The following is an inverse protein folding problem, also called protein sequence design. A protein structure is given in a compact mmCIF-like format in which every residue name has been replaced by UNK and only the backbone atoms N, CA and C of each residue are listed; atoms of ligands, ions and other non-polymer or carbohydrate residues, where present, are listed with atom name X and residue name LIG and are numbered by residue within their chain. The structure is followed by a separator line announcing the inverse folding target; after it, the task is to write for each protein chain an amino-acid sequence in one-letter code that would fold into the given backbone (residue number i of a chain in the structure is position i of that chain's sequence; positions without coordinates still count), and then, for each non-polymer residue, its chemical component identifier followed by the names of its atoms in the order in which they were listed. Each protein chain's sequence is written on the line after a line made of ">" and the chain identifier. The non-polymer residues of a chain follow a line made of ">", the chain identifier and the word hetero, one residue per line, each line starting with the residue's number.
data_IF_220477360635
#
_entry.id   IF_220477360635
#
_cell.length_a   1.000
_cell.length_b   1.000
_cell.length_c   1.000
_cell.angle_alpha   90.00
_cell.angle_beta   90.00
_cell.angle_gamma   90.00
#
_symmetry.space_group_name_H-M   'P 1'
#
loop_
_entity.id
_entity.type
_entity.pdbx_description
1 polymer ?
#
# COMPACT_ATOMS: atom_id res chain seq x y z
N UNK A 1 33.68 -15.97 -23.04
CA UNK A 1 33.91 -14.92 -23.69
C UNK A 1 33.12 -13.49 -22.91
N UNK A 2 33.91 -12.60 -22.80
CA UNK A 2 33.26 -11.38 -22.27
C UNK A 2 32.04 -11.15 -22.99
N UNK A 3 31.84 -11.52 -24.02
CA UNK A 3 30.77 -11.00 -25.04
C UNK A 3 29.27 -12.22 -24.27
N UNK A 4 29.32 -13.24 -24.15
CA UNK A 4 28.83 -14.62 -24.01
C UNK A 4 28.43 -14.13 -22.36
N UNK A 5 28.73 -13.54 -21.61
CA UNK A 5 28.53 -12.96 -20.46
C UNK A 5 27.85 -11.51 -20.47
N UNK A 6 28.16 -10.84 -21.21
CA UNK A 6 27.25 -9.81 -21.75
C UNK A 6 26.19 -10.10 -22.09
N UNK A 7 26.08 -11.02 -22.99
CA UNK A 7 24.61 -11.32 -23.77
C UNK A 7 23.61 -12.15 -22.79
N UNK A 8 24.00 -13.11 -21.90
CA UNK A 8 24.00 -13.79 -20.85
C UNK A 8 22.87 -12.64 -19.51
N UNK A 9 23.67 -11.86 -19.24
CA UNK A 9 23.50 -10.59 -18.41
C UNK A 9 22.39 -9.72 -19.11
N UNK A 10 22.60 -9.63 -20.37
CA UNK A 10 21.26 -9.00 -20.90
C UNK A 10 20.01 -9.67 -21.18
N UNK A 11 20.12 -10.82 -21.20
CA UNK A 11 19.11 -11.83 -21.02
C UNK A 11 18.33 -11.68 -19.79
N UNK A 12 19.22 -11.74 -18.75
CA UNK A 12 18.70 -11.54 -17.66
C UNK A 12 18.01 -10.00 -16.68
N UNK A 13 18.22 -9.06 -17.69
CA UNK A 13 17.94 -7.70 -17.69
C UNK A 13 16.62 -7.66 -17.99
N UNK A 14 16.47 -8.04 -19.37
CA UNK A 14 15.16 -8.56 -19.84
C UNK A 14 13.71 -9.04 -19.32
N UNK A 15 14.05 -10.17 -18.86
CA UNK A 15 13.77 -10.39 -17.84
C UNK A 15 13.03 -10.25 -16.50
N UNK A 16 13.99 -9.33 -15.71
CA UNK A 16 14.49 -8.72 -14.70
C UNK A 16 13.05 -8.09 -15.02
N UNK A 17 13.36 -6.77 -16.05
CA UNK A 17 12.37 -6.05 -16.58
C UNK A 17 10.64 -6.24 -16.55
N UNK A 18 10.71 -7.63 -17.22
CA UNK A 18 9.41 -7.72 -17.95
C UNK A 18 8.69 -7.94 -16.26
N UNK A 19 9.76 -8.70 -15.28
CA UNK A 19 9.08 -8.71 -13.47
C UNK A 19 8.78 -7.11 -13.04
N UNK A 20 9.33 -6.33 -13.44
CA UNK A 20 8.65 -5.02 -13.02
C UNK A 20 7.82 -4.60 -13.72
N UNK A 21 7.40 -4.93 -15.17
CA UNK A 21 6.15 -4.06 -15.74
C UNK A 21 5.06 -4.57 -15.35
N UNK A 22 5.06 -6.18 -14.88
CA UNK A 22 4.41 -7.11 -14.60
C UNK A 22 3.99 -6.49 -13.05
N UNK A 23 4.82 -6.21 -11.76
CA UNK A 23 4.34 -5.35 -10.86
C UNK A 23 3.63 -4.23 -11.08
N UNK A 24 4.29 -3.20 -11.93
CA UNK A 24 3.37 -2.04 -12.06
C UNK A 24 1.96 -2.34 -12.23
N UNK A 25 1.79 -3.31 -12.66
CA UNK A 25 -0.02 -3.71 -13.75
C UNK A 25 -0.90 -4.47 -12.44
N UNK A 26 0.12 -5.37 -11.51
CA UNK A 26 -0.79 -5.97 -10.50
C UNK A 26 -0.60 -5.39 -9.21
N UNK A 27 0.22 -4.33 -8.78
CA UNK A 27 0.18 -3.36 -7.63
C UNK A 27 -0.66 -2.65 -7.03
N UNK A 28 -1.29 -1.92 -8.18
CA UNK A 28 -2.89 -1.35 -7.59
C UNK A 28 -4.19 -2.40 -7.63
N UNK A 29 -3.79 -3.78 -7.99
CA UNK A 29 -4.75 -4.62 -8.12
C UNK A 29 -4.87 -4.60 -6.91
N UNK A 30 -6.67 -4.24 -6.07
CA UNK A 30 -6.81 -4.65 -4.72
C UNK A 30 -7.01 -6.40 -4.43
N UNK A 31 -7.23 -7.11 -5.33
CA UNK A 31 -7.41 -8.31 -5.00
C UNK A 31 -6.31 -9.04 -4.87
N UNK A 32 -4.92 -8.64 -5.18
CA UNK A 32 -3.57 -8.87 -5.14
C UNK A 32 -2.84 -8.42 -4.07
N UNK A 33 -2.58 -7.08 -3.89
CA UNK A 33 -2.37 -6.08 -3.38
C UNK A 33 -0.38 -6.06 -2.77
N UNK A 34 -0.04 -5.30 -2.02
CA UNK A 34 1.37 -5.11 -2.10
C UNK A 34 2.04 -6.52 -0.43
N UNK A 35 1.21 -6.51 -0.12
CA UNK A 35 1.66 -7.63 1.16
C UNK A 35 2.10 -9.01 0.05
N UNK A 36 1.24 -9.68 -0.16
CA UNK A 36 1.17 -10.42 -1.29
C UNK A 36 2.52 -10.73 -2.59
N UNK A 37 1.95 -9.48 -2.70
CA UNK A 37 3.14 -9.35 -3.78
C UNK A 37 4.88 -9.62 -3.18
N UNK A 38 5.07 -9.17 -2.68
CA UNK A 38 6.10 -9.42 -1.53
C UNK A 38 6.66 -10.73 -0.79
N UNK A 39 5.50 -11.59 -0.59
CA UNK A 39 5.74 -13.03 -0.24
C UNK A 39 6.01 -14.00 -1.22
N UNK A 40 4.94 -13.57 -2.30
CA UNK A 40 5.44 -14.52 -3.37
C UNK A 40 6.60 -14.50 -3.95
N UNK A 41 7.22 -12.70 -4.28
CA UNK A 41 8.28 -13.07 -4.74
C UNK A 41 9.64 -13.49 -3.75
N UNK A 42 9.32 -13.32 -2.76
CA UNK A 42 10.33 -13.89 -1.78
C UNK A 42 9.99 -15.60 -1.28
N UNK A 43 8.96 -16.11 -2.07
CA UNK A 43 8.82 -17.77 -1.86
C UNK A 43 9.38 -17.90 -3.53
N UNK A 44 8.90 -17.63 -4.33
CA UNK A 44 9.62 -17.62 -5.88
C UNK A 44 11.25 -17.76 -5.64
N UNK A 45 11.90 -16.43 -5.13
CA UNK A 45 13.13 -16.70 -5.05
C UNK A 45 13.91 -18.16 -3.74
N UNK A 46 13.60 -17.96 -2.88
CA UNK A 46 13.32 -19.06 -1.85
C UNK A 46 13.26 -20.67 -2.83
N UNK A 47 11.63 -20.87 -3.59
CA UNK A 47 11.75 -22.11 -4.38
C UNK A 47 13.10 -22.25 -5.54
N UNK A 48 13.25 -21.14 -6.27
CA UNK A 48 14.30 -20.96 -7.37
C UNK A 48 15.84 -21.39 -7.25
N UNK A 49 16.32 -20.95 -5.25
CA UNK A 49 17.33 -21.21 -4.85
C UNK A 49 17.75 -22.13 -4.26
N UNK A 50 16.57 -23.01 -3.45
CA UNK A 50 16.57 -24.04 -2.74
C UNK A 50 16.42 -25.29 -3.61
N UNK A 51 15.89 -25.74 -4.88
CA UNK A 51 16.03 -26.70 -5.81
C UNK A 51 17.63 -27.38 -5.63
N UNK A 52 18.42 -25.72 -6.33
CA UNK A 52 19.51 -26.02 -6.57
C UNK A 52 20.35 -26.26 -5.48
N UNK A 53 20.02 -26.23 -4.46
CA UNK A 53 20.67 -26.10 -3.11
C UNK A 53 20.58 -27.60 -2.29
N UNK A 54 19.48 -28.38 -2.77
CA UNK A 54 19.83 -30.00 -2.26
C UNK A 54 20.29 -30.93 -3.66
N UNK A 55 20.35 -30.52 -4.97
CA UNK A 55 21.66 -31.25 -5.35
C UNK A 55 22.56 -30.45 -6.57
N UNK A 56 23.37 -29.71 -5.86
CA UNK A 56 24.13 -28.75 -6.22
C UNK A 56 25.16 -29.23 -7.38
N UNK A 57 25.60 -30.53 -7.15
CA UNK A 57 26.74 -31.17 -7.71
C UNK A 57 25.40 -31.59 -9.63
N UNK A 58 24.56 -31.56 -9.69
CA UNK A 58 23.69 -31.86 -11.11
C UNK A 58 23.30 -30.60 -11.55
N UNK A 59 23.10 -29.54 -10.69
CA UNK A 59 22.77 -28.27 -11.52
C UNK A 59 24.08 -27.49 -11.77
N UNK A 60 25.17 -27.38 -11.05
CA UNK A 60 26.25 -26.81 -11.00
C UNK A 60 27.17 -27.05 -12.01
N UNK A 61 27.30 -28.33 -11.81
CA UNK A 61 28.92 -29.23 -12.67
C UNK A 61 28.06 -30.50 -13.87
N UNK A 62 27.25 -30.69 -13.78
CA UNK A 62 26.09 -31.59 -14.28
C UNK A 62 25.03 -31.28 -15.74
N UNK A 63 24.42 -32.36 -16.51
CA UNK A 63 24.08 -31.25 -17.25
C UNK A 63 22.33 -30.90 -17.07
N UNK A 64 22.25 -30.48 -15.48
CA UNK A 64 21.17 -29.44 -15.66
C UNK A 64 21.54 -27.90 -15.46
N UNK A 65 22.89 -27.98 -15.82
CA UNK A 65 23.16 -26.11 -16.11
C UNK A 65 22.02 -25.45 -16.71
N UNK A 66 21.54 -25.47 -17.50
CA UNK A 66 20.45 -24.83 -18.44
C UNK A 66 19.52 -24.81 -17.63
N UNK A 67 19.08 -25.82 -16.74
CA UNK A 67 17.76 -26.03 -16.02
C UNK A 67 18.32 -24.96 -14.52
N UNK A 68 19.23 -24.41 -14.31
CA UNK A 68 20.07 -23.74 -12.99
C UNK A 68 20.11 -22.33 -13.71
N UNK A 69 20.71 -22.15 -15.05
CA UNK A 69 20.37 -20.80 -15.20
C UNK A 69 18.67 -20.58 -15.12
N UNK A 70 17.79 -21.32 -16.06
CA UNK A 70 16.36 -20.86 -16.40
C UNK A 70 15.67 -20.34 -14.77
N UNK A 71 16.16 -21.29 -13.76
CA UNK A 71 15.80 -20.65 -12.06
C UNK A 71 16.15 -19.58 -11.76
N UNK A 72 17.62 -19.39 -12.32
CA UNK A 72 18.28 -17.97 -11.88
C UNK A 72 17.59 -16.96 -12.61
N UNK A 73 17.30 -16.44 -13.85
CA UNK A 73 15.93 -15.94 -14.77
C UNK A 73 15.06 -15.88 -13.95
N UNK A 74 14.37 -17.20 -13.74
CA UNK A 74 13.43 -16.91 -12.92
C UNK A 74 13.43 -15.97 -11.79
N UNK A 75 14.29 -16.41 -10.74
CA UNK A 75 14.23 -15.75 -9.69
C UNK A 75 14.60 -14.13 -9.66
N UNK A 76 15.61 -13.84 -10.23
CA UNK A 76 15.62 -12.75 -11.04
C UNK A 76 13.85 -11.53 -11.50
N UNK A 77 13.25 -12.63 -11.87
CA UNK A 77 12.25 -12.13 -12.66
C UNK A 77 11.05 -11.96 -11.06
N UNK A 78 11.52 -13.24 -10.20
CA UNK A 78 10.33 -12.65 -8.64
C UNK A 78 10.82 -12.13 -8.06
N UNK A 79 12.38 -11.47 -7.90
CA UNK A 79 12.98 -10.55 -7.16
C UNK A 79 12.58 -9.31 -7.52
N UNK A 80 12.30 -8.96 -8.82
CA UNK A 80 11.80 -7.63 -9.47
C UNK A 80 10.25 -7.50 -9.12
N UNK A 81 9.69 -8.14 -9.28
CA UNK A 81 8.02 -8.35 -9.16
C UNK A 81 8.02 -8.09 -7.57
N UNK A 82 8.29 -8.72 -6.74
CA UNK A 82 7.62 -8.40 -5.21
C UNK A 82 8.89 -7.51 -4.73
N UNK A 83 10.08 -7.92 -3.89
CA UNK A 83 10.52 -7.30 -2.93
C UNK A 83 11.56 -6.24 -3.28
N UNK A 84 11.60 -5.91 -4.97
CA UNK A 84 12.27 -4.99 -5.47
C UNK A 84 11.07 -3.93 -5.57
N UNK A 85 10.44 -3.79 -6.08
CA UNK A 85 9.34 -2.69 -6.36
C UNK A 85 8.39 -2.46 -5.04
N UNK A 86 7.85 -3.48 -4.17
CA UNK A 86 6.79 -3.44 -2.90
C UNK A 86 7.74 -2.69 -1.69
N UNK A 87 9.03 -3.04 -1.84
CA UNK A 87 10.07 -2.28 -0.45
C UNK A 87 9.89 -0.90 -0.60
N UNK A 88 10.58 -0.27 -1.98
CA UNK A 88 10.67 1.02 -1.90
C UNK A 88 8.93 1.62 -1.53
N UNK A 89 7.79 1.38 -2.38
CA UNK A 89 6.38 1.69 -1.67
C UNK A 89 5.91 1.64 -0.42
N UNK A 90 6.34 0.01 -0.05
CA UNK A 90 5.59 0.28 1.24
C UNK A 90 6.34 1.22 2.34
N UNK A 91 7.73 1.28 2.40
CA UNK A 91 8.01 2.43 2.24
C UNK A 91 7.46 3.80 2.75
N UNK A 92 7.37 4.57 1.69
CA UNK A 92 6.55 5.85 1.23
C UNK A 92 4.64 5.71 1.91
N UNK A 93 3.86 4.23 1.69
CA UNK A 93 2.93 4.08 2.30
C UNK A 93 2.95 3.64 3.51
N UNK A 94 3.80 3.22 4.52
CA UNK A 94 4.03 3.23 5.90
C UNK A 94 4.02 4.12 6.45
N UNK A 95 4.96 4.98 6.14
CA UNK A 95 5.58 5.74 7.15
C UNK A 95 4.58 7.43 7.17
N UNK A 96 4.52 8.25 8.02
CA UNK A 96 3.52 9.34 8.25
C UNK A 96 4.53 10.16 7.79
N UNK A 97 4.05 11.40 6.55
CA UNK A 97 4.73 12.46 6.23
C UNK A 97 5.41 13.08 6.87
N UNK A 98 5.47 13.73 8.12
CA UNK A 98 6.77 14.39 8.10
C UNK A 98 8.39 13.65 9.13
N UNK A 99 8.02 12.37 8.89
CA UNK A 99 9.24 11.69 9.41
C UNK A 99 9.58 10.53 8.16
N UNK A 100 8.69 10.81 6.79
CA UNK A 100 8.98 10.00 6.22
C UNK A 100 10.50 9.30 5.21
N UNK A 101 10.79 11.02 5.12
CA UNK A 101 12.12 11.29 4.52
C UNK A 101 12.93 10.30 5.10
N UNK A 102 13.15 10.11 6.65
CA UNK A 102 14.17 10.01 7.81
C UNK A 102 13.99 8.61 7.50
N UNK A 103 12.53 8.05 8.02
CA UNK A 103 12.52 6.75 8.28
C UNK A 103 12.86 5.66 7.36
N UNK A 104 12.75 6.67 5.83
CA UNK A 104 13.17 5.79 4.59
C UNK A 104 14.39 5.54 4.52
N UNK A 105 15.06 6.68 4.78
CA UNK A 105 16.77 6.52 4.77
C UNK A 105 17.46 5.88 5.60
N UNK A 106 16.50 5.80 6.84
CA UNK A 106 16.71 4.80 8.14
C UNK A 106 17.24 3.37 7.27
N UNK A 107 15.41 3.01 7.12
CA UNK A 107 15.53 1.71 6.43
C UNK A 107 15.82 1.21 4.83
N UNK A 108 16.73 2.52 4.20
CA UNK A 108 17.74 2.29 3.35
C UNK A 108 19.05 1.77 3.77
N UNK A 109 19.54 2.45 5.09
CA UNK A 109 20.64 2.39 5.41
C UNK A 109 20.92 0.87 5.73
N UNK A 110 19.46 0.48 6.85
CA UNK A 110 19.74 -0.66 7.21
C UNK A 110 19.85 -1.89 6.20
N UNK A 111 18.93 -1.41 4.99
CA UNK A 111 19.03 -2.11 3.56
C UNK A 111 20.59 -2.69 2.99
N UNK A 112 20.98 -1.48 2.81
CA UNK A 112 22.51 -1.42 2.46
C UNK A 112 23.41 -2.02 3.49
N UNK A 113 23.34 -2.15 4.97
CA UNK A 113 23.83 -3.37 5.96
C UNK A 113 23.86 -4.51 5.56
N UNK A 114 22.93 -4.67 5.34
CA UNK A 114 22.42 -6.26 4.86
C UNK A 114 23.26 -7.14 3.77
N UNK A 115 23.52 -6.06 2.68
CA UNK A 115 24.18 -6.09 1.47
C UNK A 115 25.65 -6.62 2.25
N UNK A 116 25.80 -5.32 2.85
CA UNK A 116 27.19 -5.55 3.17
C UNK A 116 27.74 -6.67 3.73
N UNK A 117 26.91 -6.95 5.19
CA UNK A 117 27.22 -8.20 5.81
C UNK A 117 26.77 -9.59 4.60
N UNK A 118 26.41 -9.86 3.85
CA UNK A 118 25.88 -10.39 3.02
C UNK A 118 27.62 -10.67 1.96
N UNK A 119 27.96 -9.85 1.58
CA UNK A 119 29.13 -9.81 0.83
C UNK A 119 30.27 -10.00 1.78
N UNK A 120 30.44 -9.61 2.98
CA UNK A 120 31.44 -10.13 3.91
C UNK A 120 31.21 -11.65 4.10
N UNK A 121 30.18 -11.97 4.12
CA UNK A 121 29.87 -13.66 4.84
C UNK A 121 30.41 -14.39 3.33
N UNK A 122 30.21 -13.96 2.59
CA UNK A 122 30.27 -15.03 1.05
C UNK A 122 32.37 -14.98 0.96
N UNK A 123 32.95 -13.95 1.76
CA UNK A 123 34.02 -14.59 1.55
C UNK A 123 34.54 -15.80 2.73
N UNK A 124 33.89 -16.00 3.52
CA UNK A 124 33.72 -16.88 4.75
C UNK A 124 33.28 -18.28 4.71
N UNK A 125 32.33 -18.31 3.28
CA UNK A 125 31.12 -19.77 3.21
C UNK A 125 31.42 -19.57 1.69
N UNK A 126 31.90 -21.17 1.41
CA UNK A 126 31.95 -21.65 -0.09
C UNK A 126 30.88 -21.59 -0.90
N UNK A 127 30.64 -21.90 -2.23
CA UNK A 127 29.72 -21.38 -2.96
C UNK A 127 28.33 -22.76 -2.53
N UNK A 128 28.87 -23.88 -2.33
CA UNK A 128 27.73 -24.88 -2.17
C UNK A 128 26.81 -24.70 -0.93
N UNK A 129 27.53 -24.05 0.14
CA UNK A 129 27.31 -23.53 1.17
C UNK A 129 26.59 -22.15 1.14
N UNK A 130 26.19 -21.10 0.39
CA UNK A 130 26.15 -20.20 0.22
C UNK A 130 24.57 -20.76 -0.61
N UNK A 131 24.19 -21.26 -1.03
CA UNK A 131 23.08 -22.38 -1.79
C UNK A 131 22.54 -23.07 -0.67
N UNK A 132 22.69 -23.12 0.44
CA UNK A 132 22.17 -23.84 1.37
C UNK A 132 21.66 -23.03 2.31
N UNK A 133 22.27 -21.90 2.60
CA UNK A 133 21.84 -20.88 3.71
C UNK A 133 21.23 -19.55 2.98
N UNK A 134 21.35 -19.16 2.04
CA UNK A 134 20.81 -18.07 1.81
C UNK A 134 19.24 -18.08 0.96
N UNK A 135 19.40 -19.16 0.75
CA UNK A 135 17.25 -19.53 0.34
C UNK A 135 16.59 -18.92 1.60
N UNK A 136 17.30 -19.20 2.74
CA UNK A 136 16.13 -19.59 4.21
C UNK A 136 16.60 -17.86 4.38
N UNK A 137 17.15 -17.10 4.12
CA UNK A 137 16.75 -15.56 4.60
C UNK A 137 15.48 -14.84 3.47
N UNK A 138 15.68 -15.54 2.34
CA UNK A 138 14.21 -15.33 1.69
C UNK A 138 12.90 -15.83 2.37
N UNK A 139 12.82 -16.91 2.56
CA UNK A 139 12.01 -17.28 3.48
C UNK A 139 11.74 -16.37 5.12
N UNK A 140 12.73 -16.19 5.44
CA UNK A 140 12.35 -15.34 6.81
C UNK A 140 11.95 -13.77 6.54
N UNK A 141 12.58 -13.73 5.40
CA UNK A 141 11.99 -12.80 4.88
C UNK A 141 10.15 -12.80 4.39
N UNK A 142 9.80 -13.68 3.21
CA UNK A 142 8.20 -14.21 3.54
C UNK A 142 7.81 -14.36 5.19
N UNK A 143 8.50 -14.64 5.73
CA UNK A 143 7.59 -15.29 7.25
C UNK A 143 7.62 -13.49 7.57
N UNK A 144 8.65 -12.60 7.93
CA UNK A 144 8.72 -11.37 8.37
C UNK A 144 7.64 -10.48 7.56
N UNK A 145 7.44 -10.41 6.58
CA UNK A 145 6.25 -9.78 5.74
C UNK A 145 4.92 -9.84 5.90
N UNK A 146 4.66 -11.49 6.00
CA UNK A 146 3.82 -12.14 6.75
C UNK A 146 2.72 -11.76 7.86
N UNK A 147 3.99 -11.53 9.24
CA UNK A 147 3.43 -10.99 9.99
C UNK A 147 3.33 -9.58 10.33
N UNK A 148 4.70 -8.92 9.69
CA UNK A 148 4.49 -7.54 10.44
C UNK A 148 4.55 -6.74 9.32
N UNK A 149 4.23 -6.94 8.06
CA UNK A 149 3.78 -5.69 6.85
C UNK A 149 1.73 -6.03 7.16
N UNK A 150 1.60 -4.43 7.31
CA UNK A 150 0.51 -4.18 6.70
C UNK A 150 0.16 -4.33 5.40
N UNK A 151 -1.15 -4.47 4.72
CA UNK A 151 -1.70 -4.21 3.26
C UNK A 151 -2.59 -2.72 3.16
N UNK A 152 -1.91 -2.06 2.95
CA UNK A 152 -1.27 -0.66 2.85
C UNK A 152 -2.44 -0.61 0.94
N UNK A 153 -2.29 -1.59 0.34
CA UNK A 153 -3.35 -1.23 -0.89
C UNK A 153 -4.63 -0.86 -0.69
N UNK A 154 -4.67 1.09 -1.47
CA UNK A 154 -6.19 1.51 -1.33
C UNK A 154 -6.20 1.96 -0.31
N UNK A 155 -5.23 2.53 0.78
CA UNK A 155 -5.32 3.21 1.91
C UNK A 155 -4.76 4.50 1.50
N UNK A 156 -5.92 5.51 1.49
CA UNK A 156 -5.85 7.20 1.37
C UNK A 156 -4.10 7.69 2.58
N UNK A 157 -3.12 8.32 1.79
CA UNK A 157 -2.33 8.60 2.95
C UNK A 157 -2.41 9.83 4.33
N UNK A 158 -3.84 10.41 3.95
CA UNK A 158 -4.65 11.04 4.87
C UNK A 158 -5.25 10.28 5.87
N UNK A 159 -5.57 9.30 5.86
CA UNK A 159 -6.42 8.43 6.50
C UNK A 159 -5.07 7.71 8.01
N UNK A 160 -4.07 7.61 7.24
CA UNK A 160 -3.46 6.99 7.71
C UNK A 160 -2.28 8.29 8.39
N UNK A 161 -2.32 9.52 8.38
CA UNK A 161 -1.93 10.76 8.77
C UNK A 161 -3.06 11.30 9.97
N UNK A 162 -3.86 10.95 9.61
CA UNK A 162 -5.24 10.77 11.14
C UNK A 162 -5.02 9.90 11.79
N UNK A 163 -4.77 8.98 11.63
CA UNK A 163 -4.39 7.48 12.70
C UNK A 163 -3.17 7.70 13.33
N UNK A 164 -2.06 8.08 12.64
CA UNK A 164 -0.79 8.85 13.35
C UNK A 164 -1.12 9.97 14.41
N UNK A 165 -1.96 10.64 14.04
CA UNK A 165 -2.55 12.20 14.85
C UNK A 165 -2.94 11.55 16.09
N UNK A 166 -3.90 10.73 16.24
CA UNK A 166 -4.41 9.86 17.57
C UNK A 166 -3.63 9.28 17.97
N UNK A 167 -2.61 8.22 17.35
CA UNK A 167 -1.52 7.79 18.51
C UNK A 167 -0.27 9.25 19.06
N UNK A 168 -0.54 9.63 18.26
CA UNK A 168 0.65 11.15 18.96
C UNK A 168 0.48 11.75 19.96
N UNK A 169 -1.21 11.68 20.09
CA UNK A 169 -2.17 12.73 21.06
C UNK A 169 -2.17 11.32 22.21
N UNK A 170 -1.78 10.35 22.26
CA UNK A 170 -2.22 9.25 22.99
C UNK A 170 -3.80 8.47 23.41
N UNK A 171 -4.48 8.93 21.98
CA UNK A 171 -5.80 8.62 22.08
C UNK A 171 -5.98 7.96 20.86
N UNK A 172 -5.41 6.84 21.21
CA UNK A 172 -5.10 5.94 19.74
C UNK A 172 -6.77 5.14 20.35
N UNK A 173 -7.42 4.90 20.98
CA UNK A 173 -8.72 3.92 21.06
C UNK A 173 -10.04 4.89 20.44
N UNK A 174 -9.96 6.55 20.05
CA UNK A 174 -10.72 7.25 20.00
C UNK A 174 -10.79 7.22 18.47
N UNK A 175 -9.95 6.77 18.03
CA UNK A 175 -9.83 6.32 16.56
C UNK A 175 -10.79 5.43 15.35
N UNK A 176 -11.72 5.77 15.00
CA UNK A 176 -12.56 4.75 14.31
C UNK A 176 -12.30 4.61 12.91
N UNK A 177 -11.42 4.80 12.27
CA UNK A 177 -11.75 4.98 10.58
C UNK A 177 -11.18 3.71 10.08
N UNK A 178 -10.81 3.51 8.62
CA UNK A 178 -10.50 2.56 7.62
C UNK A 178 -9.58 2.04 7.98
N UNK A 179 -8.23 2.89 8.50
CA UNK A 179 -6.69 2.45 8.68
C UNK A 179 -6.73 1.54 9.71
N UNK A 180 -7.78 1.23 10.46
CA UNK A 180 -8.14 0.46 11.43
C UNK A 180 -8.49 -1.22 11.47
N UNK A 181 -9.02 -1.16 9.77
CA UNK A 181 -9.85 -2.28 9.15
C UNK A 181 -8.97 -3.20 9.28
N UNK A 182 -9.72 -4.75 9.46
CA UNK A 182 -8.71 -5.33 9.41
C UNK A 182 -8.02 -5.85 8.27
N UNK A 183 -8.51 -5.85 7.27
CA UNK A 183 -7.82 -5.96 6.21
C UNK A 183 -6.86 -5.31 6.02
N UNK A 184 -6.45 -3.62 6.35
CA UNK A 184 -5.11 -2.71 6.00
C UNK A 184 -4.27 -3.26 7.37
N UNK A 185 -4.65 -4.07 8.47
CA UNK A 185 -3.76 -3.92 9.73
C UNK A 185 -2.97 -5.64 9.22
N UNK A 186 -1.67 -5.18 9.94
CA UNK A 186 -0.63 -6.46 9.78
C UNK A 186 -1.12 -7.75 10.76
N UNK A 187 -1.11 -8.69 10.84
CA UNK A 187 -1.23 -10.05 11.37
C UNK A 187 -0.49 -9.56 12.94
N UNK A 188 0.85 -8.44 13.30
CA UNK A 188 1.28 -8.34 14.32
C UNK A 188 -0.36 -7.45 15.05
N UNK A 189 -0.57 -6.54 14.21
CA UNK A 189 -1.64 -5.89 14.64
C UNK A 189 -2.87 -6.14 14.87
N UNK A 190 -3.39 -7.24 14.32
CA UNK A 190 -4.63 -7.68 14.35
C UNK A 190 -4.69 -8.58 15.72
N UNK A 191 -3.64 -9.49 16.15
CA UNK A 191 -3.02 -10.34 17.11
C UNK A 191 -3.23 -9.07 18.43
N UNK A 192 -2.77 -8.20 18.45
CA UNK A 192 -2.82 -6.84 19.32
C UNK A 192 -3.83 -5.72 20.00
N UNK A 193 -5.16 -6.49 18.74
CA UNK A 193 -6.50 -6.10 19.04
C UNK A 193 -6.70 -4.45 18.29
N UNK A 194 -5.58 -4.20 17.85
CA UNK A 194 -5.96 -2.54 17.01
C UNK A 194 -7.24 -2.62 16.68
N UNK A 195 -7.57 -3.52 15.91
CA UNK A 195 -8.62 -3.59 15.17
C UNK A 195 -10.25 -3.16 15.77
N UNK A 196 -10.18 -3.83 16.74
CA UNK A 196 -11.57 -3.66 17.90
C UNK A 196 -12.04 -2.08 18.09
N UNK A 197 -11.67 -1.06 18.02
CA UNK A 197 -11.55 0.33 17.94
C UNK A 197 -12.64 0.63 16.49
N UNK A 198 -12.76 -0.27 15.60
CA UNK A 198 -13.39 0.16 13.93
C UNK A 198 -14.50 0.15 13.83
N UNK A 199 -15.14 1.62 13.72
CA UNK A 199 -16.64 1.71 13.59
C UNK A 199 -16.87 2.46 12.64
N UNK A 200 -17.90 2.11 11.21
CA UNK A 200 -17.91 3.06 10.28
C UNK A 200 -19.03 3.90 10.54
N UNK A 201 -19.91 4.03 11.62
CA UNK A 201 -21.07 5.16 11.71
C UNK A 201 -20.40 6.24 12.67
N UNK A 202 -19.59 5.62 13.60
CA UNK A 202 -18.71 6.75 14.51
C UNK A 202 -17.62 7.24 13.95
N UNK A 203 -17.18 6.54 12.71
CA UNK A 203 -15.96 7.56 11.77
C UNK A 203 -16.82 8.00 10.91
N UNK A 204 -17.56 7.71 10.51
CA UNK A 204 -18.83 8.80 9.24
C UNK A 204 -18.96 10.55 10.42
N UNK A 205 -19.53 10.20 11.93
CA UNK A 205 -19.88 11.53 12.87
C UNK A 205 -18.52 12.11 12.82
N UNK A 206 -17.43 11.30 13.79
CA UNK A 206 -16.29 12.48 13.22
C UNK A 206 -15.83 13.00 12.33
N UNK A 207 -15.68 12.43 11.18
CA UNK A 207 -15.43 13.10 9.78
C UNK A 207 -16.43 14.63 9.42
N UNK A 208 -17.65 14.60 9.96
CA UNK A 208 -18.35 15.45 9.50
C UNK A 208 -18.31 16.36 10.80
N UNK A 209 -17.93 16.13 11.96
CA UNK A 209 -17.61 16.83 13.00
C UNK A 209 -16.02 17.81 12.93
N UNK A 210 -15.23 16.79 12.07
CA UNK A 210 -14.00 17.11 11.87
C UNK A 210 -14.21 18.20 10.49
N UNK A 211 -14.70 18.30 9.70
CA UNK A 211 -14.96 18.80 8.36
C UNK A 211 -15.96 19.90 9.09
N UNK A 212 -16.55 19.59 10.18
CA UNK A 212 -17.24 21.40 10.64
C UNK A 212 -16.24 22.37 11.11
N UNK A 213 -15.57 21.83 12.12
CA UNK A 213 -14.50 22.16 12.69
C UNK A 213 -13.18 22.99 11.77
N UNK A 214 -12.88 22.07 10.76
CA UNK A 214 -12.19 22.95 9.55
C UNK A 214 -12.74 24.38 8.71
N UNK A 215 -14.30 23.86 8.24
CA UNK A 215 -15.01 25.06 7.81
C UNK A 215 -14.84 26.44 8.85
N UNK A 216 -15.93 25.97 10.08
CA UNK A 216 -15.45 26.92 11.07
C UNK A 216 -14.32 27.73 11.10
N UNK A 217 -13.15 27.14 11.20
CA UNK A 217 -11.80 27.75 11.26
C UNK A 217 -11.36 28.46 9.75
N UNK A 218 -11.65 27.90 8.88
CA UNK A 218 -11.57 28.76 8.11
C UNK A 218 -12.55 29.80 7.42
N UNK A 219 -13.95 29.77 8.14
CA UNK A 219 -14.38 31.11 8.00
C UNK A 219 -14.27 32.06 9.13
N UNK A 220 -13.26 31.93 10.34
CA UNK A 220 -12.99 32.65 10.91
C UNK A 220 -11.47 33.05 10.33
N UNK A 221 -10.91 32.46 9.46
CA UNK A 221 -9.77 33.26 9.04
C UNK A 221 -10.22 33.80 7.70
N UNK A 222 -11.04 33.74 6.96
CA UNK A 222 -11.88 34.36 6.20
C UNK A 222 -12.14 35.72 6.60
N UNK A 223 -12.62 35.66 8.00
CA UNK A 223 -13.54 37.31 8.26
C UNK A 223 -12.44 37.73 8.89
N UNK A 224 -11.28 37.54 9.81
CA UNK A 224 -9.92 38.29 10.23
C UNK A 224 -9.31 38.50 8.99
N UNK A 225 -8.83 37.49 7.28
CA UNK A 225 -8.81 38.26 6.16
C UNK A 225 -9.23 39.99 5.82
N UNK A 226 -10.43 39.46 5.38
CA UNK A 226 -11.23 40.69 5.30
C UNK A 226 -11.51 41.81 5.60
N UNK A 227 -11.04 41.80 6.74
CA UNK A 227 -10.80 42.70 8.26
C UNK A 227 -9.47 43.83 8.32
N UNK A 228 -8.51 42.85 7.46
CA UNK A 228 -7.31 43.13 7.11
C UNK A 228 -6.97 43.84 5.68
N UNK A 229 -7.29 42.60 4.60
CA UNK A 229 -6.64 43.27 3.33
C UNK A 229 -7.67 43.88 2.56
N UNK A 230 -9.09 44.07 2.97
CA UNK A 230 -9.61 44.97 1.87
C UNK A 230 -9.92 44.15 0.18
N UNK A 231 -11.05 43.27 0.44
CA UNK A 231 -11.76 42.65 -0.83
C UNK A 231 -11.04 42.34 -1.85
N UNK A 232 -10.22 41.22 -1.72
CA UNK A 232 -9.55 40.39 -2.49
C UNK A 232 -10.32 38.76 -2.43
N UNK A 233 -10.93 38.54 -3.36
CA UNK A 233 -11.81 37.25 -3.28
C UNK A 233 -10.66 36.25 -3.47
N UNK A 234 -11.12 35.49 -2.90
CA UNK A 234 -9.92 34.07 -2.34
C UNK A 234 -10.87 33.34 -3.34
N UNK A 235 -10.17 32.34 -4.48
CA UNK A 235 -10.69 31.00 -4.75
C UNK A 235 -11.11 29.73 -3.47
N UNK A 236 -12.84 29.65 -4.15
CA UNK A 236 -13.07 28.53 -2.71
C UNK A 236 -12.53 27.20 -2.92
N UNK A 237 -11.69 26.80 -1.61
CA UNK A 237 -11.78 25.31 -1.99
C UNK A 237 -12.38 24.40 -1.33
N UNK A 238 -13.58 25.00 -0.85
CA UNK A 238 -14.97 23.67 -0.23
C UNK A 238 -16.21 24.30 -1.13
N UNK A 239 -16.66 23.10 -1.43
CA UNK A 239 -17.95 23.07 -2.84
C UNK A 239 -18.97 23.99 -1.96
N UNK A 240 -19.97 24.60 -2.32
CA UNK A 240 -21.25 25.05 -2.80
C UNK A 240 -22.08 24.47 -1.59
N UNK A 241 -21.82 23.15 -1.98
CA UNK A 241 -23.22 21.98 -1.57
C UNK A 241 -22.49 21.84 0.33
N UNK A 242 -21.12 21.65 0.63
CA UNK A 242 -20.80 21.67 2.03
C UNK A 242 -21.20 23.05 2.54
N UNK A 243 -20.75 24.05 1.95
CA UNK A 243 -20.92 25.05 2.76
C UNK A 243 -22.26 25.73 2.95
N UNK A 244 -23.71 25.32 1.93
CA UNK A 244 -24.40 25.13 2.20
C UNK A 244 -25.51 24.19 3.54
N UNK A 245 -24.68 23.10 3.42
CA UNK A 245 -25.09 22.14 4.35
C UNK A 245 -24.59 22.42 6.02
N UNK A 246 -23.72 23.18 5.79
CA UNK A 246 -23.31 23.43 7.26
C UNK A 246 -23.94 24.86 7.34
N UNK A 247 -24.43 25.85 6.96
CA UNK A 247 -24.90 26.78 7.20
C UNK A 247 -26.17 26.52 7.60
N UNK A 248 -27.00 25.84 7.09
CA UNK A 248 -27.94 24.69 7.19
C UNK A 248 -28.17 24.52 8.90
N UNK A 249 -27.24 23.71 8.68
CA UNK A 249 -27.50 22.82 10.34
C UNK A 249 -26.25 23.52 11.35
N UNK A 250 -26.26 24.52 10.64
CA UNK A 250 -25.68 25.57 12.48
C UNK A 250 -26.72 26.02 13.01
N UNK A 251 -27.63 26.80 12.49
CA UNK A 251 -29.24 26.88 12.85
C UNK A 251 -29.75 26.05 13.91
N UNK A 252 -29.41 24.91 14.08
CA UNK A 252 -30.35 23.71 14.53
C UNK A 252 -31.78 23.08 14.30
N UNK A 253 -31.94 23.16 13.11
CA UNK A 253 -33.19 22.90 11.92
C UNK A 253 -32.85 21.92 11.59
N UNK A 254 -32.70 20.58 12.35
CA UNK A 254 -32.52 19.20 11.22
C UNK A 254 -34.30 18.72 11.54
N UNK A 255 -34.38 19.07 10.20
CA UNK A 255 -35.80 17.82 9.66
C UNK A 255 -34.76 16.38 9.62
N UNK A 256 -35.37 15.89 10.27
CA UNK A 256 -34.47 14.10 9.77
C UNK A 256 -34.34 13.24 8.79
N UNK A 257 -34.48 13.98 7.35
CA UNK A 257 -34.76 13.36 6.40
C UNK A 257 -33.31 12.92 5.22
N UNK A 258 -31.97 13.70 5.71
CA UNK A 258 -31.10 13.69 4.74
C UNK A 258 -29.91 13.42 5.09
N UNK A 259 -29.80 11.98 5.83
CA UNK A 259 -29.07 11.10 6.02
C UNK A 259 -28.82 10.59 4.91
N UNK A 260 -29.76 10.05 3.86
CA UNK A 260 -29.58 9.40 3.06
C UNK A 260 -28.50 9.74 1.53
N UNK A 261 -28.61 11.09 1.39
CA UNK A 261 -28.32 11.26 0.41
C UNK A 261 -26.47 11.62 0.09
N UNK A 262 -25.53 11.20 1.49
CA UNK A 262 -24.44 11.24 1.35
C UNK A 262 -24.16 9.78 1.19
N UNK A 263 -24.39 8.87 0.99
CA UNK A 263 -24.13 7.70 0.52
C UNK A 263 -23.69 7.07 -1.46
N UNK A 264 -24.51 8.34 -1.72
CA UNK A 264 -24.65 8.25 -3.42
C UNK A 264 -23.34 8.71 -4.14
N UNK A 265 -22.99 10.04 -3.34
CA UNK A 265 -22.01 10.33 -4.26
C UNK A 265 -20.33 10.12 -4.11
N UNK A 266 -19.83 9.42 -3.16
CA UNK A 266 -18.62 8.99 -2.87
C UNK A 266 -18.09 7.10 -3.77
N UNK A 267 -19.08 7.25 -4.75
CA UNK A 267 -19.02 5.55 -5.37
C UNK A 267 -19.74 6.29 -6.76
N UNK A 268 -19.14 7.09 -7.41
CA UNK A 268 -18.64 7.05 -9.01
C UNK A 268 -17.92 8.05 -9.78
N UNK A 269 -16.96 8.00 -9.89
CA UNK A 269 -16.08 9.19 -11.12
C UNK A 269 -16.55 8.98 -12.02
N UNK A 270 -17.18 9.80 -12.91
CA UNK A 270 -17.61 10.45 -14.12
C UNK A 270 -18.83 10.09 -15.41
N UNK A 271 -19.41 11.20 -15.51
CA UNK A 271 -19.71 11.06 -16.90
C UNK A 271 -21.47 11.44 -17.35
N UNK A 272 -22.23 12.50 -17.89
CA UNK A 272 -23.20 13.08 -17.62
C UNK A 272 -24.00 12.12 -18.76
N UNK A 273 -25.52 12.04 -18.71
CA UNK A 273 -26.60 12.04 -19.59
C UNK A 273 -27.18 11.09 -19.29
N UNK A 274 -28.73 10.63 -20.09
CA UNK A 274 -29.74 12.17 -19.91
C UNK A 274 -31.12 11.08 -20.91
N UNK A 275 -32.38 11.08 -19.79
CA UNK A 275 -33.20 11.06 -20.94
C UNK A 275 -34.55 9.60 -20.57
N UNK A 276 -35.69 10.04 -20.23
CA UNK A 276 -36.35 9.32 -19.57
C UNK A 276 -37.44 8.15 -20.55
N UNK A 277 -37.91 7.18 -19.71
CA UNK A 277 -39.16 6.66 -21.03
C UNK A 277 -39.71 5.57 -19.89
N UNK A 278 -41.25 5.54 -19.80
CA UNK A 278 -42.28 5.43 -19.48
C UNK A 278 -42.04 3.47 -19.56
N UNK A 279 -42.98 2.57 -18.46
CA UNK A 279 -43.40 1.80 -18.47
C UNK A 279 -43.04 0.34 -19.17
N UNK A 280 -43.48 -0.92 -18.15
CA UNK A 280 -44.55 -1.92 -17.43
C UNK A 280 -43.87 -2.70 -17.10
N UNK A 281 -44.61 -3.23 -15.95
CA UNK A 281 -44.34 -4.69 -14.77
C UNK A 281 -44.43 -5.64 -16.07
N UNK A 282 -43.37 -6.80 -15.98
CA UNK A 282 -43.58 -8.50 -16.32
C UNK A 282 -42.59 -9.66 -15.32
N UNK A 283 -42.72 -10.82 -14.86
CA UNK A 283 -42.73 -11.48 -14.14
C UNK A 283 -41.34 -11.86 -14.29
N UNK A 284 -40.65 -12.62 -13.07
CA UNK A 284 -39.08 -12.93 -13.58
C UNK A 284 -39.07 -14.40 -14.67
N UNK A 285 -38.19 -15.17 -15.05
CA UNK A 285 -37.70 -16.42 -15.68
C UNK A 285 -36.46 -16.49 -14.91
N UNK A 286 -35.98 -17.29 -14.27
CA UNK A 286 -35.02 -17.97 -13.73
C UNK A 286 -33.99 -18.88 -15.24
N UNK A 287 -33.19 -18.86 -15.22
CA UNK A 287 -32.06 -20.04 -14.99
C UNK A 287 -30.72 -19.99 -14.67
#
# INVERSE_FOLDING_TARGET
>A
SVMTNWLWNLVNIAVSLLGYYMASFLIDNKNYGRKWMMIVGFLGDFICFVIPAFNYNYYAKGPGVHKFMAMYFLSSFFNQFGPNSVTFIAAAEVFPTPVRASAHGFSAACGKLGALTAAVLYNYIDVPMRFLVVPWFGLAGAIITYVFMPDTTGLDLKEQERRWAFIRAGREHEYHGVAIHPQHLSLYERLRGVGKYYNAEEDYRQRVEEMRADWEAAMARRTEEKAATGDHEMDDDWSDEISSFFERTRNGKSNGTTLSSFKQQNGDGGVVNGGGGEYTSEKPREF
#
